data_IF_675635417268
#
_entry.id   IF_675635417268
#
_cell.length_a   1.000
_cell.length_b   1.000
_cell.length_c   1.000
_cell.angle_alpha   90.00
_cell.angle_beta   90.00
_cell.angle_gamma   90.00
#
_symmetry.space_group_name_H-M   'P 1'
#
loop_
_entity.id
_entity.type
_entity.pdbx_description
1 polymer ?
#
# COMPACT_ATOMS: atom_id res chain seq x y z
N UNK A 1 -16.32 10.30 -2.84
CA UNK A 1 -17.01 10.34 -1.48
C UNK A 1 -18.62 9.54 -0.69
N UNK A 2 -18.07 8.59 0.40
CA UNK A 2 -18.89 7.82 0.82
C UNK A 2 -18.16 5.98 -0.03
N UNK A 3 -19.51 5.59 -1.20
CA UNK A 3 -19.88 3.94 -1.59
C UNK A 3 -19.43 4.75 -3.22
N UNK A 4 -18.72 5.67 -3.39
CA UNK A 4 -18.49 6.36 -4.86
C UNK A 4 -17.10 6.47 -5.27
N UNK A 5 -16.80 6.31 -6.91
CA UNK A 5 -15.10 6.49 -7.50
C UNK A 5 -15.41 7.88 -7.43
N UNK A 6 -14.55 8.61 -6.33
CA UNK A 6 -14.16 9.97 -6.62
C UNK A 6 -13.20 10.59 -7.99
N UNK A 7 -12.27 10.04 -8.56
CA UNK A 7 -11.24 10.10 -9.24
C UNK A 7 -10.48 8.47 -9.85
N UNK A 8 -10.45 8.97 -11.31
CA UNK A 8 -8.88 7.74 -11.51
C UNK A 8 -8.12 8.68 -12.32
N UNK A 9 -7.20 7.86 -12.92
CA UNK A 9 -6.12 8.48 -13.79
C UNK A 9 -5.20 9.67 -12.66
N UNK A 10 -5.56 9.45 -11.39
CA UNK A 10 -4.54 10.59 -10.58
C UNK A 10 -3.35 10.28 -9.89
N UNK A 11 -2.30 11.33 -9.95
CA UNK A 11 -0.97 11.53 -9.80
C UNK A 11 -0.53 11.26 -8.04
N UNK A 12 -0.18 10.39 -7.60
CA UNK A 12 0.19 10.39 -6.02
C UNK A 12 1.41 10.52 -5.74
N UNK A 13 1.49 11.30 -4.53
CA UNK A 13 3.12 11.14 -3.83
C UNK A 13 3.45 9.59 -4.13
N UNK A 14 5.13 9.66 -4.28
CA UNK A 14 5.53 8.81 -4.65
C UNK A 14 6.60 8.88 -2.72
N UNK A 15 6.72 7.25 -2.47
CA UNK A 15 7.95 7.75 -0.97
C UNK A 15 9.09 8.29 -1.31
N UNK A 16 9.85 8.97 -0.44
CA UNK A 16 11.21 9.26 -0.89
C UNK A 16 11.88 8.63 -0.22
N UNK A 17 11.49 7.59 0.84
CA UNK A 17 12.37 6.87 1.59
C UNK A 17 13.10 6.13 0.68
N UNK A 18 14.27 5.79 1.20
CA UNK A 18 14.84 4.69 0.48
C UNK A 18 14.04 3.22 0.46
N UNK A 19 13.51 2.62 -0.97
CA UNK A 19 12.95 1.49 -0.69
C UNK A 19 13.72 0.18 -1.35
N UNK A 20 14.62 -0.73 -0.30
CA UNK A 20 15.37 -1.73 -0.33
C UNK A 20 15.19 -2.39 -1.39
N UNK A 21 14.03 -2.50 -1.60
CA UNK A 21 13.66 -3.97 -2.92
C UNK A 21 12.68 -3.15 -4.05
N UNK A 22 14.30 -3.71 -4.69
CA UNK A 22 14.03 -3.33 -6.01
C UNK A 22 12.67 -3.88 -7.26
N UNK A 23 12.04 -4.78 -6.78
CA UNK A 23 11.07 -4.99 -7.20
C UNK A 23 9.75 -4.51 -7.15
N UNK A 24 9.60 -3.47 -6.10
CA UNK A 24 8.75 -2.06 -5.95
C UNK A 24 8.74 -1.03 -7.16
N UNK A 25 7.77 -1.77 -7.78
CA UNK A 25 7.20 -0.60 -9.16
C UNK A 25 6.57 0.48 -8.35
N UNK A 26 6.52 1.82 -9.30
CA UNK A 26 6.01 3.10 -9.15
C UNK A 26 4.73 3.15 -8.36
N UNK A 27 3.81 2.32 -8.64
CA UNK A 27 2.57 1.75 -7.80
C UNK A 27 2.59 1.50 -6.33
N UNK A 28 3.32 0.56 -6.19
CA UNK A 28 4.10 0.63 -4.74
C UNK A 28 4.18 1.51 -4.12
N UNK A 29 5.52 2.46 -4.80
CA UNK A 29 5.91 3.65 -4.59
C UNK A 29 4.75 5.02 -3.89
N UNK A 30 3.48 4.70 -5.14
CA UNK A 30 2.51 5.84 -4.57
C UNK A 30 1.62 5.20 -3.46
N UNK A 31 1.73 3.98 -3.46
CA UNK A 31 0.87 3.22 -2.54
C UNK A 31 1.62 3.40 -1.23
N UNK A 32 2.98 3.28 -1.16
CA UNK A 32 3.37 3.84 0.20
C UNK A 32 3.64 5.57 0.79
N UNK A 33 3.80 6.40 -0.57
CA UNK A 33 3.75 7.75 -0.54
C UNK A 33 2.57 8.39 -0.07
N UNK A 34 0.89 8.27 -0.61
CA UNK A 34 0.33 8.36 -0.28
C UNK A 34 -0.11 8.02 1.47
N UNK A 35 0.28 6.71 1.48
CA UNK A 35 0.08 6.14 3.11
C UNK A 35 0.92 6.92 4.06
N UNK A 36 1.94 7.21 3.88
CA UNK A 36 2.72 8.20 4.67
C UNK A 36 2.14 9.29 5.17
N UNK A 37 1.33 9.88 4.32
CA UNK A 37 1.13 11.50 4.39
C UNK A 37 -0.39 11.89 4.60
N UNK A 38 -1.15 10.49 4.40
CA UNK A 38 -2.41 10.63 4.85
C UNK A 38 -2.89 8.99 6.31
N UNK A 39 -3.89 9.16 6.29
CA UNK A 39 -4.96 7.87 7.37
C UNK A 39 -5.09 6.73 6.20
N UNK A 40 -4.84 7.10 4.73
CA UNK A 40 -5.44 6.15 3.57
C UNK A 40 -4.84 4.99 3.57
N UNK A 41 -6.16 3.61 3.64
CA UNK A 41 -5.54 2.56 3.26
C UNK A 41 -5.33 2.58 1.32
N UNK A 42 -4.38 1.77 1.06
CA UNK A 42 -4.13 1.91 -0.45
C UNK A 42 -4.01 0.18 -0.88
N UNK A 43 -4.84 -0.31 -1.41
CA UNK A 43 -4.59 -1.47 -2.43
C UNK A 43 -4.16 -1.67 -3.20
N UNK A 44 -2.80 -2.33 -3.65
CA UNK A 44 -2.34 -2.76 -4.67
C UNK A 44 -1.99 -3.76 -5.22
N UNK A 45 -1.97 -3.94 -6.71
CA UNK A 45 -1.89 -5.24 -7.25
C UNK A 45 -0.99 -5.04 -8.41
N UNK A 46 0.23 -5.82 -7.97
CA UNK A 46 1.75 -6.10 -9.02
C UNK A 46 1.09 -6.38 -10.25
N UNK A 47 1.21 -5.93 -11.22
CA UNK A 47 1.12 -6.64 -12.79
C UNK A 47 1.95 -7.06 -13.20
N UNK A 48 3.66 -7.37 -12.76
CA UNK A 48 4.27 -8.49 -13.17
C UNK A 48 4.54 -9.72 -12.09
N UNK A 49 3.53 -10.13 -11.21
CA UNK A 49 3.72 -10.99 -10.04
C UNK A 49 2.12 -11.31 -9.40
N UNK A 50 1.51 -10.29 -9.89
CA UNK A 50 -0.23 -10.84 -9.54
C UNK A 50 -0.28 -10.75 -8.15
N UNK A 51 0.80 -10.27 -7.75
CA UNK A 51 0.79 -10.39 -6.02
C UNK A 51 -0.20 -9.43 -5.47
N UNK A 52 -1.10 -9.48 -4.30
CA UNK A 52 -1.79 -8.33 -3.48
C UNK A 52 -0.78 -7.69 -2.57
N UNK A 53 -0.71 -6.59 -2.78
CA UNK A 53 0.02 -5.84 -1.26
C UNK A 53 -1.24 -4.62 -0.80
N UNK A 54 -1.01 -4.39 0.24
CA UNK A 54 -1.59 -2.83 1.11
C UNK A 54 -0.69 -2.02 1.27
N UNK A 55 -0.74 -0.82 1.71
CA UNK A 55 0.10 0.14 2.35
C UNK A 55 -1.17 0.76 3.02
N UNK A 56 -0.86 1.14 4.12
CA UNK A 56 -1.17 1.55 5.42
C UNK A 56 0.14 2.03 5.68
N UNK A 57 -0.63 3.82 6.74
CA UNK A 57 0.62 4.29 8.17
C UNK A 57 2.16 4.16 7.92
N UNK A 58 2.40 4.44 5.87
CA UNK A 58 3.89 3.75 5.44
C UNK A 58 4.21 2.14 6.04
N UNK A 59 3.08 1.60 6.17
CA UNK A 59 3.85 0.19 6.18
C UNK A 59 3.27 -0.40 5.12
N UNK A 60 4.02 -1.73 4.30
CA UNK A 60 3.65 -2.24 2.77
C UNK A 60 3.35 -3.74 3.89
N UNK A 61 2.24 -4.12 3.23
CA UNK A 61 1.79 -5.63 3.49
C UNK A 61 2.01 -6.05 2.38
N UNK A 62 2.76 -7.22 1.75
CA UNK A 62 2.67 -7.83 0.56
C UNK A 62 2.14 -9.16 0.89
N UNK A 63 2.25 -9.93 -0.55
CA UNK A 63 1.72 -10.89 -0.42
C UNK A 63 0.50 -11.77 0.50
N UNK A 64 -0.67 -10.41 -0.19
CA UNK A 64 -1.80 -10.81 1.23
C UNK A 64 -2.46 -11.85 0.31
N UNK A 65 -3.42 -12.88 0.75
CA UNK A 65 -4.57 -13.57 0.49
C UNK A 65 -5.68 -12.43 0.19
N UNK A 66 -6.42 -13.09 -1.18
CA UNK A 66 -7.88 -12.43 -1.50
C UNK A 66 -8.40 -12.09 0.13
N UNK A 67 -8.73 -13.09 0.86
CA UNK A 67 -9.39 -13.50 1.97
C UNK A 67 -8.76 -12.46 2.91
N UNK A 68 -7.51 -11.86 2.99
CA UNK A 68 -7.13 -11.48 4.15
C UNK A 68 -6.98 -10.03 4.07
N UNK A 69 -7.69 -9.61 2.46
CA UNK A 69 -7.88 -8.26 1.93
C UNK A 69 -9.21 -8.06 2.32
N UNK A 70 -10.32 -8.90 2.52
CA UNK A 70 -11.64 -8.88 2.69
C UNK A 70 -11.87 -8.70 4.06
N UNK A 71 -11.22 -9.48 4.43
CA UNK A 71 -11.17 -8.97 6.16
C UNK A 71 -10.55 -7.99 6.88
N UNK A 72 -9.62 -7.19 6.34
CA UNK A 72 -8.78 -6.05 6.16
C UNK A 72 -9.78 -5.10 6.15
N UNK A 73 -10.95 -4.77 4.68
CA UNK A 73 -11.09 -4.23 4.32
C UNK A 73 -13.25 -3.83 5.05
N UNK A 74 -13.45 -5.34 5.08
CA UNK A 74 -14.79 -5.36 6.19
C UNK A 74 -14.48 -4.68 7.66
N UNK A 75 -12.89 -5.05 8.02
CA UNK A 75 -12.79 -4.35 9.43
C UNK A 75 -13.05 -5.56 10.52
N UNK A 76 -13.40 -6.88 9.90
CA UNK A 76 -12.71 -7.94 10.76
C UNK A 76 -11.70 -7.80 10.97
N UNK A 77 -10.99 -7.35 10.91
CA UNK A 77 -9.22 -7.13 11.57
C UNK A 77 -8.73 -5.53 11.65
N UNK A 78 -8.34 -5.24 12.43
CA UNK A 78 -7.85 -3.75 12.55
C UNK A 78 -6.68 -3.64 11.53
N UNK A 79 -5.86 -4.61 11.99
CA UNK A 79 -4.29 -4.40 11.73
C UNK A 79 -3.45 -5.38 11.20
N UNK A 80 -3.08 -5.50 10.20
CA UNK A 80 -2.12 -6.52 9.44
C UNK A 80 -1.11 -6.49 10.10
N UNK A 81 -0.71 -8.25 10.79
CA UNK A 81 0.20 -8.31 11.30
C UNK A 81 1.47 -8.39 10.26
N UNK A 82 3.18 -8.01 10.45
CA UNK A 82 4.16 -8.30 9.69
C UNK A 82 4.40 -7.19 8.46
N UNK A 83 3.40 -6.52 8.59
CA UNK A 83 4.18 -5.10 7.96
C UNK A 83 5.23 -4.86 7.55
N UNK A 84 6.26 -4.99 6.43
CA UNK A 84 7.73 -4.24 6.47
C UNK A 84 7.83 -3.22 6.55
N UNK A 85 8.55 -2.90 7.03
CA UNK A 85 9.30 -1.12 6.92
C UNK A 85 9.48 -1.10 5.97
N UNK A 86 9.43 -0.28 4.88
CA UNK A 86 10.32 -0.64 3.96
C UNK A 86 11.45 0.55 4.34
N UNK A 87 11.54 1.23 5.30
CA UNK A 87 12.37 2.23 5.54
C UNK A 87 13.70 2.23 5.98
N UNK A 88 14.38 2.56 5.70
CA UNK A 88 15.54 3.47 5.87
C UNK A 88 15.71 4.83 5.98
N UNK A 89 16.16 5.77 6.88
CA UNK A 89 16.15 7.52 6.48
C UNK A 89 16.63 7.83 5.33
N UNK A 90 16.48 8.32 3.85
CA UNK A 90 17.58 8.76 2.95
C UNK A 90 18.50 9.82 3.97
N UNK A 91 19.66 9.15 3.99
CA UNK A 91 20.42 10.41 4.44
C UNK A 91 21.23 11.40 3.00
#
# INVERSE_FOLDING_TARGET
RGDRIIGAGCVLPLTQFKVADKSLGTRHRAALGLSEETDATVLVVSEETSTISVASHGLLYRHLTPQQVRDLLSGAVSHLEGGERVTQPAT
#
